data_IF_451138998915
#
_entry.id   IF_451138998915
#
_cell.length_a   1.000
_cell.length_b   1.000
_cell.length_c   1.000
_cell.angle_alpha   90.00
_cell.angle_beta   90.00
_cell.angle_gamma   90.00
#
_symmetry.space_group_name_H-M   'P 1'
#
loop_
_entity.id
_entity.type
_entity.pdbx_description
1 polymer ?
#
# COMPACT_ATOMS: atom_id res chain seq x y z
N UNK A 1 41.77 3.26 -6.73
CA UNK A 1 41.08 2.18 -7.02
C UNK A 1 40.21 1.81 -6.18
N UNK A 2 40.19 2.04 -4.73
CA UNK A 2 39.00 2.03 -3.77
C UNK A 2 38.09 3.23 -4.60
N UNK A 3 38.12 4.35 -4.74
CA UNK A 3 37.33 5.28 -5.03
C UNK A 3 36.34 4.81 -6.32
N UNK A 4 37.06 4.42 -7.41
CA UNK A 4 36.68 4.14 -8.27
C UNK A 4 35.31 2.96 -8.33
N UNK A 5 36.00 1.63 -7.44
CA UNK A 5 34.99 0.52 -6.70
C UNK A 5 33.75 0.28 -6.42
N UNK A 6 34.05 2.16 -5.49
CA UNK A 6 32.86 2.85 -5.01
C UNK A 6 31.96 3.62 -5.35
N UNK A 7 32.23 4.12 -6.55
CA UNK A 7 31.58 4.91 -7.45
C UNK A 7 30.74 3.86 -8.78
N UNK A 8 31.34 2.73 -9.19
CA UNK A 8 30.45 1.51 -9.92
C UNK A 8 29.42 1.21 -9.49
N UNK A 9 29.01 1.37 -8.20
CA UNK A 9 28.30 0.55 -7.58
C UNK A 9 26.72 1.63 -7.50
N UNK A 10 27.50 2.92 -7.70
CA UNK A 10 26.77 4.34 -7.02
C UNK A 10 26.00 4.68 -8.26
N UNK A 11 26.72 4.62 -9.69
CA UNK A 11 26.42 5.56 -10.83
C UNK A 11 25.56 4.66 -11.69
N UNK A 12 24.89 3.46 -11.21
CA UNK A 12 23.81 2.59 -12.33
C UNK A 12 22.62 2.71 -11.74
N UNK A 13 21.68 2.88 -12.64
CA UNK A 13 20.18 3.56 -12.10
C UNK A 13 19.67 1.54 -11.57
N UNK A 14 20.19 0.46 -12.16
CA UNK A 14 20.19 -0.70 -11.49
C UNK A 14 20.61 -1.22 -10.58
N UNK A 15 21.86 -0.49 -10.07
CA UNK A 15 22.53 -1.02 -8.96
C UNK A 15 22.06 -1.71 -8.11
N UNK A 16 20.76 -1.37 -7.49
CA UNK A 16 19.83 -1.34 -6.36
C UNK A 16 18.94 -2.71 -6.68
N UNK A 17 18.60 -2.77 -7.88
CA UNK A 17 18.09 -4.28 -7.98
C UNK A 17 18.72 -5.36 -8.01
N UNK A 18 20.48 -5.16 -8.92
CA UNK A 18 21.14 -5.91 -9.26
C UNK A 18 21.75 -6.71 -7.68
N UNK A 19 22.16 -5.65 -6.86
CA UNK A 19 22.40 -5.69 -5.41
C UNK A 19 21.18 -6.98 -4.63
N UNK A 20 19.99 -6.61 -4.79
CA UNK A 20 19.07 -7.27 -4.32
C UNK A 20 18.83 -8.77 -4.64
N UNK A 21 19.01 -8.55 -5.91
CA UNK A 21 18.61 -10.03 -6.88
C UNK A 21 20.03 -10.68 -6.49
N UNK A 22 20.94 -10.24 -6.95
CA UNK A 22 22.70 -10.96 -5.83
C UNK A 22 22.72 -11.42 -4.81
N UNK A 23 22.21 -10.81 -4.04
CA UNK A 23 22.14 -10.80 -2.40
C UNK A 23 20.78 -11.92 -1.84
N UNK A 24 19.81 -11.87 -2.71
CA UNK A 24 18.72 -13.27 -2.20
C UNK A 24 19.47 -14.40 -2.56
N UNK A 25 19.99 -13.86 -4.12
CA UNK A 25 20.55 -15.27 -4.53
C UNK A 25 21.35 -16.17 -4.10
N UNK A 26 22.32 -15.53 -3.44
CA UNK A 26 23.28 -15.82 -2.25
C UNK A 26 22.93 -16.01 -1.07
N UNK A 27 21.85 -15.94 -0.54
CA UNK A 27 21.05 -16.19 0.72
C UNK A 27 20.53 -17.46 0.49
N UNK A 28 19.62 -17.45 -0.85
CA UNK A 28 19.20 -18.54 -1.10
C UNK A 28 19.37 -19.73 -1.37
N UNK A 29 21.08 -19.68 -2.13
CA UNK A 29 21.77 -20.91 -2.44
C UNK A 29 22.15 -21.68 -1.44
N UNK A 30 22.28 -21.80 -0.11
CA UNK A 30 21.85 -23.09 0.84
C UNK A 30 20.69 -23.32 1.36
N UNK A 31 19.91 -23.35 0.57
CA UNK A 31 18.62 -23.60 0.88
C UNK A 31 18.22 -24.23 -0.42
N UNK A 32 18.55 -24.05 -1.47
CA UNK A 32 18.31 -24.63 -2.87
C UNK A 32 18.64 -26.06 -3.08
N UNK A 33 19.84 -26.24 -2.52
CA UNK A 33 21.14 -26.88 -3.04
C UNK A 33 20.41 -28.43 -2.07
N UNK A 34 20.20 -27.84 -0.96
CA UNK A 34 19.50 -29.10 -0.12
C UNK A 34 18.11 -29.67 -0.54
N UNK A 35 17.18 -28.53 -0.69
CA UNK A 35 15.69 -28.84 -1.71
C UNK A 35 15.70 -29.54 -2.48
N UNK A 36 16.96 -29.61 -3.26
CA UNK A 36 16.58 -30.23 -4.51
C UNK A 36 16.88 -31.78 -4.52
N UNK A 37 17.94 -32.02 -3.26
CA UNK A 37 18.16 -33.25 -2.99
C UNK A 37 17.01 -33.74 -2.51
N UNK A 38 16.91 -33.09 -1.49
CA UNK A 38 14.96 -34.04 -0.62
C UNK A 38 14.06 -33.98 -1.93
N UNK A 39 13.94 -33.21 -2.44
CA UNK A 39 12.99 -33.79 -3.48
C UNK A 39 13.20 -34.99 -4.68
N UNK A 40 14.22 -34.68 -4.90
CA UNK A 40 15.01 -35.93 -5.76
C UNK A 40 14.58 -37.20 -5.15
N UNK A 41 15.14 -37.25 -3.62
CA UNK A 41 14.81 -38.19 -2.66
C UNK A 41 13.60 -38.88 -2.70
N UNK A 42 12.51 -37.53 -2.41
CA UNK A 42 10.61 -37.96 -2.09
C UNK A 42 10.77 -38.33 -3.72
N UNK A 43 11.22 -37.90 -4.58
CA UNK A 43 10.46 -38.47 -5.87
C UNK A 43 11.26 -39.79 -6.35
N UNK A 44 12.24 -40.49 -5.46
CA UNK A 44 12.61 -41.73 -5.83
C UNK A 44 11.65 -43.11 -5.52
N UNK A 45 11.45 -42.84 -3.64
CA UNK A 45 10.31 -43.24 -3.14
C UNK A 45 9.54 -43.36 -3.90
N UNK A 46 8.37 -42.02 -3.98
CA UNK A 46 7.56 -42.14 -5.13
C UNK A 46 7.65 -43.17 -6.08
N UNK A 47 8.78 -43.29 -6.64
CA UNK A 47 8.94 -44.13 -8.03
C UNK A 47 8.77 -45.69 -7.48
N UNK A 48 9.47 -45.92 -6.25
CA UNK A 48 9.77 -46.86 -5.75
C UNK A 48 8.28 -47.89 -5.08
N UNK A 49 7.46 -47.11 -4.48
CA UNK A 49 6.66 -47.24 -3.78
C UNK A 49 5.53 -47.47 -5.20
N UNK A 50 5.38 -46.65 -6.27
CA UNK A 50 4.49 -47.21 -7.13
C UNK A 50 4.80 -48.38 -8.25
N UNK A 51 5.96 -48.72 -8.26
CA UNK A 51 6.35 -49.98 -8.77
C UNK A 51 6.22 -51.19 -7.66
N UNK A 52 5.62 -51.04 -6.20
CA UNK A 52 5.58 -51.99 -5.47
C UNK A 52 6.61 -52.29 -4.80
N UNK A 53 7.78 -51.51 -4.63
CA UNK A 53 8.75 -51.80 -3.51
C UNK A 53 9.08 -50.80 -2.97
N UNK A 54 8.47 -51.37 -1.57
CA UNK A 54 7.91 -50.97 -0.09
C UNK A 54 9.57 -50.70 0.35
N UNK A 55 11.02 -51.10 -0.22
CA UNK A 55 11.92 -51.15 0.49
C UNK A 55 12.77 -49.42 0.57
N UNK A 56 12.79 -48.73 1.98
CA UNK A 56 13.28 -47.22 1.61
C UNK A 56 14.50 -47.46 0.85
N UNK A 57 14.74 -46.18 0.21
CA UNK A 57 16.18 -46.29 -1.14
C UNK A 57 17.31 -45.69 -0.04
N UNK A 58 18.00 -46.20 -0.50
CA UNK A 58 19.52 -45.32 -0.19
C UNK A 58 19.79 -43.89 -0.50
N UNK A 59 20.70 -42.84 0.38
CA UNK A 59 20.94 -41.97 -0.06
C UNK A 59 22.11 -42.33 -0.42
N UNK A 60 22.22 -42.71 -2.14
CA UNK A 60 23.00 -42.53 -3.29
C UNK A 60 22.80 -42.83 -4.29
N UNK A 61 23.79 -42.85 -5.71
CA UNK A 61 23.80 -41.81 -6.40
C UNK A 61 23.34 -40.66 -6.24
N UNK A 62 24.19 -39.26 -5.92
CA UNK A 62 23.67 -38.14 -5.75
C UNK A 62 23.52 -37.49 -7.29
N UNK A 63 24.08 -37.81 -8.26
CA UNK A 63 24.07 -37.41 -9.41
C UNK A 63 22.38 -37.56 -10.18
N UNK A 64 22.08 -38.97 -10.02
CA UNK A 64 20.96 -39.06 -10.16
C UNK A 64 19.79 -38.27 -9.56
N UNK A 65 19.97 -38.21 -7.75
CA UNK A 65 19.25 -37.48 -7.13
C UNK A 65 19.09 -35.90 -7.13
N UNK A 66 20.39 -35.63 -7.96
CA UNK A 66 19.97 -33.92 -8.45
C UNK A 66 19.43 -33.92 -9.55
N UNK A 67 19.38 -35.12 -10.10
CA UNK A 67 18.59 -34.72 -11.33
C UNK A 67 16.77 -35.06 -11.46
N UNK A 68 16.97 -36.03 -10.50
CA UNK A 68 15.46 -35.94 -10.34
C UNK A 68 14.89 -34.66 -9.35
N UNK A 69 15.33 -34.48 -8.89
CA UNK A 69 15.36 -33.26 -7.62
C UNK A 69 15.06 -31.74 -8.17
N UNK A 70 15.75 -31.76 -9.63
CA UNK A 70 16.15 -30.58 -10.14
C UNK A 70 14.47 -30.57 -11.03
N UNK A 71 14.19 -31.59 -11.16
CA UNK A 71 13.09 -31.68 -12.30
C UNK A 71 11.56 -31.65 -10.94
N UNK A 72 11.43 -31.95 -10.31
CA UNK A 72 11.01 -32.15 -9.16
C UNK A 72 10.70 -30.63 -8.36
N UNK A 73 11.60 -30.11 -8.16
CA UNK A 73 11.66 -28.66 -7.53
C UNK A 73 11.17 -27.57 -9.21
N UNK A 74 11.73 -27.94 -10.32
CA UNK A 74 11.11 -26.90 -11.70
C UNK A 74 9.71 -27.09 -11.55
N UNK A 75 9.02 -28.36 -11.20
CA UNK A 75 7.61 -28.42 -10.95
C UNK A 75 7.13 -27.80 -9.76
N UNK A 76 7.01 -28.44 -8.63
CA UNK A 76 7.63 -27.37 -7.15
C UNK A 76 7.32 -26.23 -7.88
N UNK A 77 8.32 -25.70 -8.13
CA UNK A 77 8.62 -23.92 -8.04
C UNK A 77 7.59 -23.48 -9.45
N UNK A 78 6.89 -23.75 -10.33
CA UNK A 78 6.47 -23.79 -11.66
C UNK A 78 4.92 -23.71 -10.95
N UNK A 79 4.42 -24.72 -9.97
CA UNK A 79 3.34 -24.80 -9.31
C UNK A 79 2.96 -23.82 -8.47
N UNK A 80 4.30 -23.34 -7.57
CA UNK A 80 3.98 -22.23 -6.61
C UNK A 80 3.74 -21.03 -7.06
N UNK A 81 4.27 -20.92 -8.09
CA UNK A 81 4.03 -19.45 -9.08
C UNK A 81 1.63 -19.17 -9.12
N UNK A 82 1.42 -20.22 -9.26
CA UNK A 82 -0.24 -20.39 -9.46
C UNK A 82 -1.01 -19.46 -8.23
N UNK A 83 -0.17 -20.10 -6.91
CA UNK A 83 -1.34 -18.95 -5.26
C UNK A 83 -0.50 -17.53 -5.23
N UNK A 84 0.85 -17.55 -5.53
CA UNK A 84 1.42 -16.40 -5.69
C UNK A 84 1.22 -15.06 -7.14
N UNK A 85 0.84 -15.51 -7.75
CA UNK A 85 -0.21 -14.98 -8.85
C UNK A 85 -1.33 -14.12 -8.47
N UNK A 86 -2.30 -15.93 -7.90
CA UNK A 86 -3.72 -15.09 -7.94
C UNK A 86 -3.96 -14.44 -6.19
N UNK A 87 -2.84 -14.54 -5.38
CA UNK A 87 -2.76 -13.47 -3.92
C UNK A 87 -2.27 -11.67 -4.87
N UNK A 88 -1.12 -11.89 -5.58
CA UNK A 88 -1.15 -10.66 -6.44
C UNK A 88 -2.10 -9.81 -7.23
N UNK A 89 -2.79 -10.77 -7.68
CA UNK A 89 -3.56 -10.09 -8.30
C UNK A 89 -5.11 -9.87 -7.94
N UNK A 90 -5.03 -10.53 -6.96
CA UNK A 90 -6.18 -9.97 -5.44
C UNK A 90 -6.25 -8.88 -5.04
N UNK A 91 -4.69 -8.73 -4.23
CA UNK A 91 -4.37 -7.77 -3.54
C UNK A 91 -4.47 -6.49 -4.43
N UNK A 92 -3.76 -6.69 -5.86
CA UNK A 92 -4.11 -5.04 -6.61
C UNK A 92 -5.19 -5.05 -6.82
N UNK A 93 -6.67 -5.81 -6.83
CA UNK A 93 -7.82 -5.57 -7.19
C UNK A 93 -8.28 -5.17 -5.84
N UNK A 94 -7.81 -5.48 -5.02
CA UNK A 94 -8.59 -4.91 -3.14
C UNK A 94 -7.73 -3.81 -3.31
N UNK A 95 -6.63 -3.52 -3.41
CA UNK A 95 -6.03 -2.16 -3.40
C UNK A 95 -6.31 -0.92 -3.99
N UNK A 96 -6.78 -1.56 -5.33
CA UNK A 96 -7.57 -0.34 -6.48
C UNK A 96 -8.97 -0.33 -5.96
N UNK A 97 -9.48 -1.48 -4.76
CA UNK A 97 -11.37 -0.46 -4.85
C UNK A 97 -10.94 -0.31 -3.45
N UNK A 98 -9.84 -0.44 -2.62
CA UNK A 98 -9.69 0.36 -1.48
C UNK A 98 -9.39 1.29 -1.63
N UNK A 99 -8.82 2.23 -2.31
CA UNK A 99 -8.07 3.61 -2.98
C UNK A 99 -9.50 4.42 -3.94
N UNK A 100 -10.32 3.65 -4.32
CA UNK A 100 -11.69 3.89 -4.61
C UNK A 100 -12.59 4.53 -3.61
N UNK A 101 -13.04 3.39 -2.77
CA UNK A 101 -13.96 3.77 -1.55
C UNK A 101 -13.08 4.03 -0.21
N UNK A 102 -12.30 4.75 -0.40
CA UNK A 102 -11.56 5.52 1.30
C UNK A 102 -12.23 6.82 0.88
N UNK A 103 -12.31 7.35 0.04
CA UNK A 103 -12.65 8.90 0.22
C UNK A 103 -14.37 8.60 0.50
N UNK A 104 -14.87 7.81 0.31
CA UNK A 104 -16.53 7.59 0.80
C UNK A 104 -16.65 7.14 1.83
N UNK A 105 -15.65 6.51 2.09
CA UNK A 105 -15.46 5.90 3.56
C UNK A 105 -15.44 6.99 4.75
N UNK A 106 -14.59 7.71 4.16
CA UNK A 106 -14.28 9.15 5.13
C UNK A 106 -15.28 10.15 5.19
N UNK A 107 -15.92 10.68 3.85
CA UNK A 107 -17.41 11.33 3.98
C UNK A 107 -18.28 10.86 4.65
N UNK A 108 -18.47 9.39 4.68
CA UNK A 108 -19.47 8.91 5.78
C UNK A 108 -19.05 8.75 6.95
N UNK A 109 -17.77 8.93 7.12
CA UNK A 109 -17.56 9.34 8.98
C UNK A 109 -17.73 10.67 9.51
N UNK A 110 -17.10 11.80 8.18
CA UNK A 110 -17.51 13.00 8.05
C UNK A 110 -19.15 13.65 8.48
N UNK A 111 -19.82 12.94 8.11
CA UNK A 111 -21.41 13.02 7.65
C UNK A 111 -21.77 12.31 8.62
N UNK A 112 -21.39 11.44 10.13
CA UNK A 112 -22.14 10.93 10.89
C UNK A 112 -21.26 11.06 12.07
N UNK A 113 -19.90 11.28 12.18
CA UNK A 113 -19.56 11.52 13.18
C UNK A 113 -19.02 10.03 13.85
N UNK A 114 -19.70 9.15 13.39
CA UNK A 114 -19.24 8.01 13.72
C UNK A 114 -18.06 7.45 13.02
N UNK A 115 -17.24 6.58 13.42
CA UNK A 115 -16.14 5.47 12.75
C UNK A 115 -16.58 4.27 12.02
N UNK A 116 -17.85 3.77 12.89
CA UNK A 116 -18.47 2.43 12.42
C UNK A 116 -18.85 2.60 11.09
N UNK A 117 -19.49 3.92 10.72
CA UNK A 117 -20.07 3.65 9.42
C UNK A 117 -19.40 4.16 8.28
N UNK A 118 -18.01 4.16 8.27
CA UNK A 118 -16.50 4.34 7.62
C UNK A 118 -16.22 2.72 7.25
N UNK A 119 -17.11 1.71 8.06
CA UNK A 119 -16.91 0.44 7.17
C UNK A 119 -18.58 -0.01 7.44
N UNK A 120 -19.35 0.63 7.15
CA UNK A 120 -21.00 -0.08 6.79
C UNK A 120 -20.90 -0.01 5.09
N UNK A 121 -20.48 -1.34 4.83
CA UNK A 121 -20.16 -2.01 3.43
C UNK A 121 -21.76 -1.85 2.64
N UNK A 122 -22.94 -2.23 3.45
CA UNK A 122 -23.90 -2.06 2.69
C UNK A 122 -24.01 -0.43 2.03
N UNK A 123 -23.57 0.49 3.25
CA UNK A 123 -24.46 2.12 2.68
C UNK A 123 -22.90 2.19 1.68
N UNK A 124 -21.97 2.06 1.90
CA UNK A 124 -20.63 2.22 0.49
C UNK A 124 -21.30 2.17 -0.74
N UNK A 125 -21.79 0.58 -0.55
CA UNK A 125 -21.90 0.05 -1.94
C UNK A 125 -23.00 0.85 -2.18
N UNK A 126 -23.68 1.17 -1.76
CA UNK A 126 -24.97 2.21 -2.42
C UNK A 126 -24.44 3.63 -3.28
N UNK A 127 -23.43 3.83 -2.42
CA UNK A 127 -23.13 5.09 -3.01
C UNK A 127 -21.70 4.56 -4.63
N UNK A 128 -20.88 4.12 -3.55
CA UNK A 128 -19.61 4.14 -4.75
C UNK A 128 -20.06 2.86 -6.18
N UNK A 129 -21.29 2.57 -6.01
CA UNK A 129 -22.02 1.75 -7.29
C UNK A 129 -22.46 3.28 -8.21
N UNK A 130 -23.21 4.70 -7.99
CA UNK A 130 -23.08 5.36 -7.94
C UNK A 130 -22.55 6.03 -10.04
N UNK A 131 -22.86 6.40 -10.68
CA UNK A 131 -22.49 7.17 -11.89
C UNK A 131 -21.52 8.72 -10.96
N UNK A 132 -22.73 9.32 -10.29
CA UNK A 132 -22.02 10.94 -9.47
C UNK A 132 -20.86 10.30 -9.08
N UNK A 133 -20.77 9.26 -7.91
CA UNK A 133 -19.76 9.31 -7.26
C UNK A 133 -18.48 8.74 -8.06
N UNK A 134 -18.12 7.95 -9.23
CA UNK A 134 -17.56 7.91 -10.12
C UNK A 134 -17.11 8.90 -10.78
N UNK A 135 -17.78 9.43 -11.41
CA UNK A 135 -17.72 11.11 -11.68
C UNK A 135 -16.86 11.73 -10.85
N UNK A 136 -18.05 12.15 -10.06
CA UNK A 136 -16.97 12.69 -8.66
C UNK A 136 -14.90 12.60 -8.45
N UNK A 137 -15.50 11.01 -7.84
CA UNK A 137 -13.80 10.74 -7.82
C UNK A 137 -12.68 11.30 -9.09
N UNK A 138 -12.98 10.81 -10.31
CA UNK A 138 -12.68 11.00 -11.40
C UNK A 138 -12.29 12.42 -11.33
N UNK A 139 -13.28 13.75 -11.48
CA UNK A 139 -12.64 14.57 -11.39
C UNK A 139 -11.45 15.08 -10.06
N UNK A 140 -12.07 14.57 -9.02
CA UNK A 140 -11.20 15.02 -7.72
C UNK A 140 -9.47 14.61 -8.58
N UNK A 141 -9.83 12.90 -8.92
CA UNK A 141 -8.40 12.38 -9.26
C UNK A 141 -7.39 13.74 -10.51
N UNK A 142 -8.36 13.99 -11.35
CA UNK A 142 -7.94 14.98 -12.17
C UNK A 142 -7.15 16.09 -12.06
N UNK A 143 -7.85 16.41 -10.49
CA UNK A 143 -7.32 17.48 -9.88
C UNK A 143 -5.99 17.72 -9.41
N UNK A 144 -6.22 16.47 -8.29
CA UNK A 144 -5.40 16.30 -8.09
C UNK A 144 -3.74 15.59 -8.80
N UNK A 145 -3.95 15.01 -10.04
CA UNK A 145 -2.79 15.20 -10.73
C UNK A 145 -1.82 16.18 -11.09
N UNK A 146 -3.19 17.35 -11.94
CA UNK A 146 -2.76 18.70 -12.02
C UNK A 146 -1.96 19.49 -10.81
N UNK A 147 -2.73 19.41 -9.47
CA UNK A 147 -1.90 19.84 -8.69
C UNK A 147 -0.42 19.18 -8.76
N UNK A 148 -0.08 17.82 -8.67
CA UNK A 148 0.66 16.62 -8.42
C UNK A 148 1.70 17.21 -9.66
N UNK A 149 1.53 17.91 -10.62
CA UNK A 149 2.30 17.93 -12.61
C UNK A 149 2.90 19.47 -11.88
N UNK A 150 2.21 20.50 -11.05
CA UNK A 150 2.55 22.06 -11.03
C UNK A 150 3.29 22.21 -10.05
N UNK A 151 3.49 20.95 -8.81
CA UNK A 151 3.88 20.55 -7.52
C UNK A 151 5.83 20.58 -8.34
N UNK A 152 5.64 19.74 -9.31
CA UNK A 152 6.83 18.69 -9.91
C UNK A 152 7.36 20.12 -11.26
N UNK A 153 6.32 20.79 -11.46
CA UNK A 153 7.13 22.06 -12.65
C UNK A 153 7.61 23.19 -11.71
N UNK A 154 7.80 23.36 -10.14
CA UNK A 154 7.66 24.03 -9.65
C UNK A 154 9.22 23.61 -8.75
N UNK A 155 9.27 22.25 -8.76
CA UNK A 155 10.41 21.83 -8.23
C UNK A 155 11.98 21.70 -9.04
N UNK A 156 11.72 22.09 -10.27
CA UNK A 156 12.50 22.07 -11.31
C UNK A 156 13.55 23.03 -11.20
N UNK A 157 12.90 24.68 -10.11
CA UNK A 157 13.88 25.38 -9.53
C UNK A 157 13.91 25.38 -8.26
N UNK A 158 15.43 24.62 -7.79
CA UNK A 158 15.28 24.32 -6.24
C UNK A 158 15.70 25.14 -5.36
N UNK A 159 15.92 26.69 -5.76
CA UNK A 159 16.34 27.49 -4.56
C UNK A 159 14.83 28.35 -4.29
N UNK A 160 13.84 28.28 -5.60
CA UNK A 160 12.90 28.99 -5.56
C UNK A 160 11.69 28.02 -4.73
N UNK A 161 11.40 27.17 -5.47
CA UNK A 161 10.33 25.70 -5.24
C UNK A 161 10.22 25.48 -3.97
N UNK A 162 12.02 25.77 -3.09
CA UNK A 162 11.79 25.26 -1.65
C UNK A 162 10.80 26.29 -0.72
N UNK A 163 11.70 27.61 -1.42
CA UNK A 163 11.34 28.47 -0.61
C UNK A 163 9.55 29.00 -0.70
N UNK A 164 9.36 28.83 -1.95
CA UNK A 164 7.59 29.38 -2.17
C UNK A 164 7.16 27.81 -1.03
N UNK A 165 7.65 26.52 -1.69
CA UNK A 165 7.13 25.34 -0.75
C UNK A 165 6.88 25.80 0.48
N UNK A 166 7.58 26.11 1.29
CA UNK A 166 7.72 26.47 2.63
C UNK A 166 6.30 27.57 2.98
N UNK A 167 6.55 28.49 2.24
CA UNK A 167 5.30 29.98 2.38
C UNK A 167 4.15 29.11 2.25
N UNK A 168 3.86 28.44 1.33
CA UNK A 168 2.05 27.89 0.76
C UNK A 168 2.36 26.72 1.43
N UNK A 169 3.03 25.71 2.34
CA UNK A 169 2.61 24.67 3.56
C UNK A 169 1.94 26.11 4.59
N UNK A 170 2.81 26.59 4.98
CA UNK A 170 2.53 27.41 6.03
C UNK A 170 1.07 28.29 5.94
N UNK A 171 0.76 28.67 4.85
CA UNK A 171 -0.29 29.33 4.62
C UNK A 171 -1.13 28.48 4.38
N UNK A 172 -1.18 26.93 4.22
CA UNK A 172 -2.02 25.64 4.04
C UNK A 172 -2.32 25.65 5.54
N UNK A 173 -1.70 25.61 6.20
CA UNK A 173 -1.38 25.14 8.04
C UNK A 173 -2.56 25.78 8.88
N UNK A 174 -2.37 27.75 8.59
CA UNK A 174 -2.88 28.51 9.03
C UNK A 174 -4.32 28.40 8.56
N UNK A 175 -4.91 28.21 6.77
CA UNK A 175 -5.61 28.23 6.78
C UNK A 175 -6.77 27.10 6.97
N UNK A 176 -5.80 25.87 7.08
CA UNK A 176 -6.66 24.85 7.96
C UNK A 176 -7.18 24.78 8.85
N UNK A 177 -5.97 25.57 10.29
CA UNK A 177 -6.24 25.53 11.66
C UNK A 177 -7.55 26.79 11.62
N UNK A 178 -7.21 27.88 10.76
CA UNK A 178 -8.23 28.98 11.07
C UNK A 178 -10.08 28.33 10.25
N UNK A 179 -9.98 27.19 9.23
CA UNK A 179 -11.24 26.90 8.92
C UNK A 179 -11.63 25.68 10.58
N UNK A 180 -10.40 25.25 10.70
CA UNK A 180 -10.91 24.12 11.85
C UNK A 180 -11.70 25.22 13.39
N UNK A 181 -10.77 26.15 13.40
CA UNK A 181 -11.35 27.71 14.10
C UNK A 181 -12.82 27.80 14.02
N UNK A 182 -13.35 28.42 12.79
CA UNK A 182 -14.33 28.67 12.48
C UNK A 182 -15.46 27.89 12.29
N UNK A 183 -15.29 26.26 11.93
CA UNK A 183 -16.27 25.66 12.41
C UNK A 183 -16.42 24.97 13.73
N UNK A 184 -15.46 25.16 14.65
CA UNK A 184 -15.67 24.85 15.74
C UNK A 184 -16.49 26.50 16.49
N UNK A 185 -16.05 27.20 16.07
CA UNK A 185 -16.94 28.52 16.73
C UNK A 185 -18.49 28.74 16.44
N UNK A 186 -18.56 27.73 14.96
CA UNK A 186 -20.09 27.92 14.31
C UNK A 186 -20.60 26.67 15.30
N UNK A 187 -20.20 26.00 15.67
CA UNK A 187 -20.47 24.41 16.78
C UNK A 187 -20.94 24.74 17.89
N UNK A 188 -20.07 25.70 18.65
CA UNK A 188 -20.10 26.14 19.84
C UNK A 188 -21.24 26.89 20.26
N UNK A 189 -22.11 26.82 21.00
CA UNK A 189 -23.39 27.60 21.08
C UNK A 189 -22.83 28.60 21.77
N UNK A 190 -22.12 29.98 21.44
CA UNK A 190 -22.35 31.26 22.20
C UNK A 190 -23.71 31.28 22.82
N UNK A 191 -23.93 31.40 24.08
CA UNK A 191 -24.55 31.65 24.98
C UNK A 191 -25.29 33.21 24.35
N UNK A 192 -26.03 33.17 23.67
CA UNK A 192 -26.94 34.27 23.79
C UNK A 192 -27.44 34.87 25.22
N UNK A 193 -26.81 35.21 25.90
CA UNK A 193 -27.59 35.66 26.94
C UNK A 193 -28.63 36.96 26.26
N UNK A 194 -29.93 36.23 26.77
CA UNK A 194 -31.16 37.28 26.45
C UNK A 194 -31.18 38.73 26.84
N UNK A 195 -31.28 39.22 25.79
CA UNK A 195 -31.37 40.77 26.85
C UNK A 195 -32.06 40.93 27.78
N UNK A 196 -31.48 41.55 28.35
CA UNK A 196 -32.13 41.93 29.69
C UNK A 196 -33.33 42.46 29.74
N UNK A 197 -34.52 42.03 30.20
CA UNK A 197 -35.81 42.88 29.87
C UNK A 197 -35.47 44.41 31.00
N UNK A 198 -35.59 45.67 30.72
CA UNK A 198 -35.78 46.78 30.95
C UNK A 198 -35.75 46.78 33.13
N UNK A 199 -34.64 47.24 33.30
CA UNK A 199 -34.84 48.02 34.35
C UNK A 199 -35.62 49.27 34.27
N UNK A 200 -37.09 49.04 33.95
CA UNK A 200 -37.88 49.97 33.83
C UNK A 200 -39.29 49.79 35.02
N UNK A 201 -39.31 49.02 35.58
CA UNK A 201 -40.22 48.12 36.61
C UNK A 201 -39.84 47.96 38.26
N UNK A 202 -38.70 49.01 38.38
CA UNK A 202 -38.75 48.97 39.95
C UNK A 202 -38.17 50.56 40.32
N UNK A 203 -39.03 51.27 39.76
CA UNK A 203 -38.94 53.08 40.01
C UNK A 203 -40.09 53.79 40.20
N UNK A 204 -41.19 52.77 40.50
CA UNK A 204 -42.79 52.68 41.00
C UNK A 204 -43.32 51.79 41.64
N UNK A 205 -43.10 52.54 43.30
CA UNK A 205 -43.92 51.71 44.21
C UNK A 205 -43.00 51.77 45.24
#
# INVERSE_FOLDING_TARGET
MMSASLTYLRDGDAVVVTVLIGGLLLLASPLVVPSVLALGYVSRVLRRTADGDDAPPAFEAWGDLLVEGAKAFVVAFVYSLLPIAALAIAGLAASLAGLYVTPAALAAVADSGRIGDGFAVGTLWTVVTKRAYATGWLTAAAVALGGALAVGVLSVVPVLGTIAGFFVQFYALVAAAAVIGWTWSDVRPVSSDPPEPEAAERAAV
#
